data_IF_109608647507
#
_entry.id   IF_109608647507
#
_cell.length_a   1.000
_cell.length_b   1.000
_cell.length_c   1.000
_cell.angle_alpha   90.00
_cell.angle_beta   90.00
_cell.angle_gamma   90.00
#
_symmetry.space_group_name_H-M   'P 1'
#
loop_
_entity.id
_entity.type
_entity.pdbx_description
1 polymer ?
#
# COMPACT_ATOMS: atom_id res chain seq x y z
N UNK A 1 -22.85 -3.37 30.15
CA UNK A 1 -21.69 -3.38 30.43
C UNK A 1 -20.86 -4.22 29.00
N UNK A 2 -21.41 -4.78 27.79
CA UNK A 2 -20.50 -5.20 26.99
C UNK A 2 -19.93 -3.83 26.34
N UNK A 3 -20.47 -3.05 25.87
CA UNK A 3 -19.82 -1.63 24.93
C UNK A 3 -18.77 -1.36 25.32
N UNK A 4 -18.69 -1.32 26.65
CA UNK A 4 -17.34 -0.62 27.53
C UNK A 4 -15.64 -1.49 27.34
N UNK A 5 -15.69 -2.88 26.85
CA UNK A 5 -15.08 -3.88 26.65
C UNK A 5 -14.49 -3.69 25.34
N UNK A 6 -15.19 -3.42 24.26
CA UNK A 6 -14.56 -3.93 22.91
C UNK A 6 -13.97 -2.07 22.49
N UNK A 7 -14.34 -1.02 23.10
CA UNK A 7 -13.40 0.62 23.20
C UNK A 7 -12.26 0.26 24.42
N UNK A 8 -12.16 -0.61 25.19
CA UNK A 8 -10.81 -0.79 25.92
C UNK A 8 -9.60 -1.58 25.10
N UNK A 9 -10.51 -2.27 24.29
CA UNK A 9 -9.24 -3.36 23.80
C UNK A 9 -8.44 -2.35 22.36
N UNK A 10 -9.57 -1.70 21.69
CA UNK A 10 -9.21 -0.90 20.45
C UNK A 10 -8.23 0.14 20.90
N UNK A 11 -8.27 1.08 21.87
CA UNK A 11 -7.03 2.25 22.76
C UNK A 11 -6.08 1.53 23.15
N UNK A 12 -5.83 0.47 23.15
CA UNK A 12 -4.69 -0.86 23.80
C UNK A 12 -3.99 -1.02 22.50
N UNK A 13 -4.77 -1.38 21.74
CA UNK A 13 -4.40 -1.99 20.30
C UNK A 13 -3.19 -0.99 19.32
N UNK A 14 -3.66 0.53 19.79
CA UNK A 14 -2.83 0.99 19.21
C UNK A 14 -1.95 1.61 19.65
N UNK A 15 -1.48 1.03 21.06
CA UNK A 15 -0.20 1.24 21.72
C UNK A 15 0.59 -0.01 21.02
N UNK A 16 0.30 -1.01 21.09
CA UNK A 16 1.02 -1.94 20.09
C UNK A 16 2.01 -1.78 18.99
N UNK A 17 2.88 -2.26 18.80
CA UNK A 17 3.83 -2.20 18.10
C UNK A 17 3.46 -2.47 16.29
N UNK A 18 4.03 -1.64 15.70
CA UNK A 18 3.33 -1.86 14.49
C UNK A 18 3.05 -3.18 13.75
N UNK A 19 3.86 -4.41 13.80
CA UNK A 19 4.35 -5.82 13.49
C UNK A 19 2.92 -6.46 14.15
N UNK A 20 2.76 -6.08 15.30
CA UNK A 20 1.82 -6.32 16.42
C UNK A 20 0.54 -6.45 15.74
N UNK A 21 0.12 -5.22 15.74
CA UNK A 21 -0.90 -4.32 15.24
C UNK A 21 -1.57 -5.11 13.50
N UNK A 22 -0.69 -5.00 12.56
CA UNK A 22 -0.37 -5.95 11.43
C UNK A 22 -1.18 -7.27 11.02
N UNK A 23 -0.41 -8.12 12.30
CA UNK A 23 -1.09 -9.20 13.03
C UNK A 23 -2.21 -9.58 13.01
N UNK A 24 -2.79 -8.78 14.04
CA UNK A 24 -3.82 -8.68 14.68
C UNK A 24 -5.20 -8.36 13.75
N UNK A 25 -4.78 -6.83 13.07
CA UNK A 25 -5.40 -6.23 12.00
C UNK A 25 -5.73 -6.76 10.65
N UNK A 26 -4.51 -7.74 10.25
CA UNK A 26 -4.03 -8.47 8.92
C UNK A 26 -3.54 -7.07 7.85
N UNK A 27 -2.98 -6.48 8.59
CA UNK A 27 -2.57 -4.81 7.72
C UNK A 27 -1.70 -5.45 6.72
N UNK A 28 -1.62 -5.35 5.13
CA UNK A 28 -0.94 -6.12 3.93
C UNK A 28 -1.22 -7.05 3.37
N UNK A 29 -0.95 -7.54 2.51
CA UNK A 29 -1.89 -8.30 1.34
C UNK A 29 -1.68 -9.92 1.61
N UNK A 30 -2.94 -10.04 1.19
CA UNK A 30 -3.39 -11.41 1.30
C UNK A 30 -2.76 -12.40 1.70
N UNK A 31 -1.99 -12.65 0.45
CA UNK A 31 -0.78 -13.75 0.67
C UNK A 31 0.59 -13.72 1.57
N UNK A 32 0.42 -12.87 2.52
CA UNK A 32 1.42 -12.62 3.19
C UNK A 32 0.32 -12.81 5.00
N UNK A 33 -0.77 -13.83 4.68
CA UNK A 33 -1.67 -13.49 6.30
C UNK A 33 -1.09 -15.22 6.56
N UNK A 34 -0.63 -14.98 7.80
CA UNK A 34 0.19 -15.52 8.46
C UNK A 34 1.28 -16.22 8.63
N UNK A 35 2.37 -15.24 7.74
CA UNK A 35 3.82 -15.47 7.62
C UNK A 35 4.33 -14.48 8.88
N UNK A 36 5.56 -15.21 8.85
CA UNK A 36 6.51 -14.71 10.52
C UNK A 36 6.53 -13.23 10.32
N UNK A 37 6.75 -12.52 11.52
CA UNK A 37 7.21 -11.21 11.03
C UNK A 37 8.70 -10.66 10.31
N UNK A 38 9.47 -12.06 10.23
CA UNK A 38 10.72 -11.61 9.85
C UNK A 38 10.41 -11.65 8.06
N UNK A 39 9.44 -12.62 7.77
CA UNK A 39 9.19 -12.85 6.17
C UNK A 39 8.43 -11.30 5.86
N UNK A 40 7.61 -11.12 6.58
CA UNK A 40 6.90 -9.48 6.51
C UNK A 40 7.67 -9.22 6.08
N UNK A 41 8.60 -8.66 7.40
CA UNK A 41 9.92 -7.34 7.15
C UNK A 41 10.70 -7.43 5.72
N UNK A 42 11.00 -8.43 5.03
CA UNK A 42 11.87 -8.64 3.74
C UNK A 42 10.73 -8.14 2.91
N UNK A 43 9.68 -8.63 2.86
CA UNK A 43 8.27 -7.62 2.05
C UNK A 43 8.31 -6.33 1.84
N UNK A 44 8.34 -6.11 2.90
CA UNK A 44 8.50 -4.29 3.55
C UNK A 44 9.52 -3.84 3.62
N UNK A 45 10.93 -4.48 2.89
CA UNK A 45 12.15 -3.41 2.93
C UNK A 45 11.75 -3.54 1.10
N UNK A 46 11.69 -4.37 0.80
CA UNK A 46 11.58 -4.26 -0.74
C UNK A 46 10.69 -3.14 -1.31
N UNK A 47 9.23 -3.27 -0.64
CA UNK A 47 8.18 -2.12 -1.00
C UNK A 47 8.73 -0.72 -0.73
N UNK A 48 9.21 -0.74 0.23
CA UNK A 48 9.73 0.98 1.09
C UNK A 48 11.60 1.06 0.11
N UNK A 49 11.97 0.35 -0.34
CA UNK A 49 13.31 0.94 -0.61
C UNK A 49 12.90 1.49 -2.24
N UNK A 50 13.58 2.61 -1.73
CA UNK A 50 13.49 3.85 -2.73
C UNK A 50 14.62 4.15 -4.55
N UNK A 51 15.52 3.06 -3.63
CA UNK A 51 16.47 3.21 -4.98
C UNK A 51 15.98 1.87 -5.96
N UNK A 52 15.16 1.66 -5.77
CA UNK A 52 14.35 0.11 -6.70
C UNK A 52 13.09 0.89 -7.70
N UNK A 53 13.73 1.05 -9.18
CA UNK A 53 12.06 1.42 -9.77
C UNK A 53 10.68 0.61 -9.40
N UNK A 54 9.65 0.78 -10.34
CA UNK A 54 8.26 -0.54 -9.91
C UNK A 54 8.44 -1.47 -10.17
N UNK A 55 9.26 -1.73 -11.49
CA UNK A 55 9.37 -3.26 -12.23
C UNK A 55 10.42 -4.17 -11.26
N UNK A 56 11.90 -2.97 -10.87
CA UNK A 56 12.75 -4.12 -10.15
C UNK A 56 12.09 -4.44 -8.86
N UNK A 57 11.17 -3.42 -8.29
CA UNK A 57 10.47 -4.32 -7.19
C UNK A 57 9.63 -5.49 -7.46
N UNK A 58 9.02 -5.24 -8.21
CA UNK A 58 8.16 -6.06 -8.85
C UNK A 58 8.90 -7.42 -8.80
N UNK A 59 9.92 -7.47 -9.33
CA UNK A 59 10.73 -8.88 -10.01
C UNK A 59 11.46 -9.23 -8.33
N UNK A 60 11.81 -8.19 -7.68
CA UNK A 60 12.35 -8.65 -6.52
C UNK A 60 11.35 -9.31 -5.45
N UNK A 61 9.98 -8.72 -5.06
CA UNK A 61 9.01 -9.49 -4.49
C UNK A 61 8.28 -10.44 -5.28
N UNK A 62 8.44 -11.38 -6.24
CA UNK A 62 8.43 -12.30 -7.04
C UNK A 62 9.34 -13.05 -6.54
N UNK A 63 10.57 -13.18 -6.65
CA UNK A 63 11.96 -13.46 -6.16
C UNK A 63 11.63 -13.63 -4.85
N UNK A 64 11.15 -13.29 -3.86
CA UNK A 64 10.89 -13.16 -2.75
C UNK A 64 9.92 -13.43 -2.05
N UNK A 65 8.70 -14.17 -3.08
CA UNK A 65 7.77 -14.99 -3.02
C UNK A 65 7.83 -16.30 -2.85
N UNK A 66 8.96 -16.83 -4.22
CA UNK A 66 9.10 -18.15 -4.69
C UNK A 66 9.98 -18.84 -3.92
N UNK A 67 10.76 -17.90 -2.62
CA UNK A 67 11.90 -18.73 -2.29
C UNK A 67 11.30 -18.76 -0.37
N UNK A 68 10.02 -17.45 -0.28
CA UNK A 68 9.75 -17.33 1.54
C UNK A 68 8.43 -17.81 2.07
N UNK A 69 7.54 -18.00 0.64
CA UNK A 69 6.34 -18.45 0.64
C UNK A 69 5.94 -20.10 0.66
N UNK A 70 4.84 -20.00 1.66
CA UNK A 70 4.35 -21.91 1.59
C UNK A 70 3.68 -21.71 0.50
N UNK A 71 3.23 -23.04 0.43
CA UNK A 71 2.85 -23.51 -0.89
C UNK A 71 1.14 -23.19 -1.53
N UNK A 72 0.31 -22.87 0.08
CA UNK A 72 -0.53 -21.98 -0.11
C UNK A 72 -0.73 -20.51 -0.35
N UNK A 73 0.51 -19.92 0.88
CA UNK A 73 0.89 -17.82 0.39
C UNK A 73 1.38 -17.77 -1.16
N UNK A 74 1.96 -19.01 -1.78
CA UNK A 74 2.66 -18.97 -3.32
C UNK A 74 1.48 -18.67 -4.22
N UNK A 75 0.15 -20.04 -4.04
CA UNK A 75 -0.62 -19.98 -5.34
C UNK A 75 -1.70 -18.45 -4.70
N UNK A 76 -1.64 -18.25 -3.19
CA UNK A 76 -2.37 -17.01 -3.58
C UNK A 76 -1.57 -15.49 -4.34
N UNK A 77 -0.23 -15.41 -4.14
CA UNK A 77 0.92 -14.66 -4.48
C UNK A 77 0.48 -14.41 -6.10
N UNK A 78 0.82 -15.62 -6.46
CA UNK A 78 0.87 -16.07 -8.38
C UNK A 78 -0.71 -15.45 -8.80
N UNK A 79 -1.67 -15.85 -8.06
CA UNK A 79 -3.18 -15.27 -8.52
C UNK A 79 -3.44 -14.06 -8.66
N UNK A 80 -3.07 -13.00 -7.54
CA UNK A 80 -3.13 -11.58 -7.28
C UNK A 80 -2.20 -11.45 -8.13
N UNK A 81 -0.88 -11.90 -8.45
CA UNK A 81 0.23 -11.17 -9.28
C UNK A 81 -0.09 -11.12 -11.22
N UNK A 82 -0.93 -12.37 -11.29
CA UNK A 82 -1.46 -12.60 -12.42
C UNK A 82 -3.17 -11.81 -12.91
N UNK A 83 -3.75 -11.15 -11.86
CA UNK A 83 -4.48 -10.33 -11.73
C UNK A 83 -4.41 -8.88 -11.87
N UNK A 84 -3.09 -8.82 -11.01
CA UNK A 84 -2.61 -7.34 -11.79
C UNK A 84 -2.09 -7.04 -12.80
N UNK A 85 -1.44 -8.20 -13.61
CA UNK A 85 -0.79 -8.36 -15.27
C UNK A 85 -2.17 -8.07 -15.86
N UNK A 86 -3.14 -8.72 -16.10
CA UNK A 86 -4.57 -8.83 -16.65
C UNK A 86 -4.80 -7.54 -16.36
N UNK A 87 -5.04 -6.74 -15.07
CA UNK A 87 -5.70 -5.06 -14.99
C UNK A 87 -4.65 -4.10 -15.86
N UNK A 88 -2.87 -4.27 -15.44
CA UNK A 88 -2.09 -3.41 -16.61
C UNK A 88 -2.52 -3.42 -18.20
N UNK A 89 -2.79 -4.53 -18.31
CA UNK A 89 -2.92 -4.80 -20.14
C UNK A 89 -4.16 -4.69 -20.28
N UNK A 90 -5.38 -4.73 -19.69
CA UNK A 90 -6.65 -4.17 -19.70
C UNK A 90 -6.48 -2.67 -19.95
N UNK A 91 -5.89 -2.22 -19.04
CA UNK A 91 -5.89 -0.37 -18.61
C UNK A 91 -5.00 -0.06 -19.90
N UNK A 92 -3.87 -0.59 -20.27
CA UNK A 92 -3.33 -0.42 -21.77
C UNK A 92 -4.05 -0.51 -22.92
N UNK A 93 -4.91 -1.79 -23.06
CA UNK A 93 -6.03 -1.50 -23.76
C UNK A 93 -7.06 -0.50 -23.40
N UNK A 94 -7.43 0.47 -22.83
CA UNK A 94 -8.38 1.77 -22.61
C UNK A 94 -7.60 2.71 -23.22
N UNK A 95 -6.56 2.75 -22.83
CA UNK A 95 -5.20 3.98 -23.41
C UNK A 95 -5.49 3.56 -24.78
N UNK A 96 -5.41 2.69 -25.30
CA UNK A 96 -5.22 2.37 -26.57
C UNK A 96 -6.14 3.20 -27.55
N UNK A 97 -7.97 2.87 -27.08
CA UNK A 97 -8.79 3.04 -27.51
C UNK A 97 -9.55 4.42 -27.25
N UNK A 98 -8.68 5.38 -26.27
CA UNK A 98 -8.64 7.01 -26.45
C UNK A 98 -8.85 7.68 -27.69
N UNK A 99 -10.04 8.17 -27.86
CA UNK A 99 -9.96 9.57 -28.90
C UNK A 99 -8.48 10.37 -28.46
N UNK A 100 -8.03 10.93 -29.95
CA UNK A 100 -6.91 11.78 -30.13
C UNK A 100 -6.79 12.74 -29.22
N UNK A 101 -7.80 13.42 -28.53
CA UNK A 101 -7.93 14.48 -27.59
C UNK A 101 -7.69 13.80 -26.31
N UNK A 102 -8.54 12.76 -25.93
CA UNK A 102 -8.31 12.26 -24.90
C UNK A 102 -7.04 11.72 -24.69
N UNK A 103 -6.51 11.28 -25.25
CA UNK A 103 -4.78 10.90 -25.28
C UNK A 103 -3.80 11.72 -24.86
N UNK A 104 -3.88 13.17 -25.79
CA UNK A 104 -3.22 14.14 -25.37
C UNK A 104 -3.48 14.32 -23.88
N UNK A 105 -4.97 14.99 -23.44
CA UNK A 105 -4.71 14.76 -21.88
C UNK A 105 -4.53 13.85 -20.94
N UNK A 106 -4.73 12.82 -21.61
CA UNK A 106 -3.89 11.22 -20.56
C UNK A 106 -2.38 11.75 -20.34
N UNK A 107 -1.73 11.57 -21.60
CA UNK A 107 -0.31 12.36 -21.83
C UNK A 107 0.24 12.87 -20.75
N UNK A 108 -0.87 14.40 -20.97
CA UNK A 108 -0.43 15.64 -19.95
C UNK A 108 -0.28 15.05 -18.46
N UNK A 109 -1.39 14.66 -18.33
CA UNK A 109 -1.80 13.79 -16.73
C UNK A 109 -0.83 13.02 -16.69
N UNK A 110 -0.13 12.10 -16.73
CA UNK A 110 0.76 11.34 -16.96
C UNK A 110 2.15 11.64 -16.47
N UNK A 111 2.64 13.04 -16.89
CA UNK A 111 4.10 14.10 -17.38
C UNK A 111 3.77 14.57 -15.96
N UNK A 112 2.58 14.77 -15.63
CA UNK A 112 2.31 15.84 -14.19
C UNK A 112 2.57 14.90 -12.97
N UNK A 113 2.07 13.75 -13.17
CA UNK A 113 2.25 12.75 -12.44
C UNK A 113 4.16 12.48 -12.04
N UNK A 114 4.79 12.24 -13.24
CA UNK A 114 6.43 12.08 -12.66
C UNK A 114 6.69 13.23 -12.49
N UNK A 115 6.33 14.66 -12.67
CA UNK A 115 7.09 15.91 -12.49
C UNK A 115 6.53 15.93 -10.99
N UNK A 116 5.42 15.52 -10.32
CA UNK A 116 4.95 15.61 -9.22
C UNK A 116 5.87 14.56 -8.21
N UNK A 117 6.02 13.37 -8.56
CA UNK A 117 7.13 12.89 -7.89
C UNK A 117 8.64 12.42 -8.06
N UNK A 118 9.37 13.43 -9.02
CA UNK A 118 10.64 14.06 -8.92
C UNK A 118 10.48 14.93 -7.95
N UNK A 119 9.74 15.67 -7.98
CA UNK A 119 9.37 16.76 -6.59
C UNK A 119 9.85 16.22 -5.64
N UNK A 120 8.70 14.87 -5.41
CA UNK A 120 8.80 14.44 -3.97
C UNK A 120 10.07 13.71 -3.81
N UNK A 121 10.76 12.79 -4.20
CA UNK A 121 12.03 12.54 -4.41
C UNK A 121 13.50 13.47 -4.24
N UNK A 122 13.21 14.74 -4.50
CA UNK A 122 14.41 15.35 -4.57
C UNK A 122 13.91 15.91 -2.96
N UNK A 123 12.90 15.95 -2.31
CA UNK A 123 12.74 16.20 -1.01
C UNK A 123 13.34 15.43 -0.08
N UNK A 124 14.27 16.09 1.38
CA UNK A 124 14.30 15.24 2.56
C UNK A 124 13.17 14.59 3.08
N UNK A 125 13.19 13.46 4.05
CA UNK A 125 12.58 12.92 4.54
C UNK A 125 11.95 13.50 5.92
N UNK A 126 12.02 14.94 6.08
CA UNK A 126 11.48 15.47 7.38
C UNK A 126 10.64 16.76 6.63
N UNK A 127 10.35 16.85 5.48
CA UNK A 127 10.19 18.15 4.78
C UNK A 127 8.89 17.10 3.89
N UNK A 128 9.18 16.22 3.25
CA UNK A 128 7.69 15.06 3.11
C UNK A 128 7.29 14.78 4.13
N UNK A 129 7.57 14.68 5.26
CA UNK A 129 6.52 14.19 6.25
C UNK A 129 5.69 15.37 6.48
N UNK A 130 6.87 16.72 6.61
CA UNK A 130 5.94 18.62 6.77
C UNK A 130 4.65 18.10 5.98
N UNK A 131 5.13 18.16 4.28
CA UNK A 131 4.12 18.83 3.15
C UNK A 131 2.98 16.98 3.36
N UNK A 132 3.09 15.73 4.17
CA UNK A 132 2.18 14.91 4.06
C UNK A 132 1.26 15.24 4.93
N UNK A 133 1.58 15.76 6.54
CA UNK A 133 0.89 16.15 7.37
C UNK A 133 -0.20 17.51 6.63
N UNK A 134 0.04 18.08 6.31
CA UNK A 134 -0.75 18.95 5.30
C UNK A 134 -2.55 18.68 5.10
N UNK A 135 -1.89 17.30 4.11
CA UNK A 135 -3.00 16.85 3.09
C UNK A 135 -3.68 15.09 4.27
N UNK A 136 -2.75 14.77 5.16
CA UNK A 136 -3.45 13.89 6.26
C UNK A 136 -5.13 14.26 6.92
N UNK A 137 -5.95 13.94 6.31
CA UNK A 137 -7.48 13.60 6.94
C UNK A 137 -7.47 13.80 8.43
N UNK A 138 -8.15 15.05 8.91
CA UNK A 138 -7.73 15.28 10.79
C UNK A 138 -8.74 14.35 11.12
N UNK A 139 -7.79 13.48 11.68
CA UNK A 139 -8.39 12.03 12.22
C UNK A 139 -10.11 12.48 13.06
N UNK A 140 -11.67 11.92 12.66
CA UNK A 140 -13.01 12.37 12.97
C UNK A 140 -12.76 12.14 14.47
N UNK A 141 -12.72 13.45 14.90
CA UNK A 141 -13.44 13.76 16.61
C UNK A 141 -14.66 13.43 16.29
N UNK A 142 -14.91 11.86 16.82
CA UNK A 142 -15.73 11.40 17.54
C UNK A 142 -16.51 11.68 18.55
N UNK A 143 -16.22 12.91 18.82
CA UNK A 143 -16.67 13.41 20.20
C UNK A 143 -18.42 13.84 20.61
N UNK A 144 -18.73 14.07 18.76
CA UNK A 144 -20.25 14.69 19.17
C UNK A 144 -21.60 13.64 18.31
N UNK A 145 -21.38 12.23 19.68
CA UNK A 145 -23.15 11.59 19.31
C UNK A 145 -22.93 11.03 20.69
N UNK A 146 -22.85 11.83 21.67
CA UNK A 146 -23.38 11.68 23.50
C UNK A 146 -23.92 12.85 23.92
N UNK A 147 -25.18 13.29 23.25
CA UNK A 147 -25.79 13.98 23.67
C UNK A 147 -26.71 14.12 23.27
N UNK A 148 -27.67 13.26 23.68
CA UNK A 148 -29.33 12.99 24.07
C UNK A 148 -29.08 11.75 24.66
#
# INVERSE_FOLDING_TARGET
MKIFFAKRIFFQLDRLPSETRDRIFHHGPSFLRGASDDVRRQFKEVWKNSSLNHEEKLSAVRQLAEKLLNKKQLAEFKRIDAERERAKEEFAAKVSKLSPAAKEAYDKLEELKKEKAKIYESLSPEVRIEINRLFAKKPKDNKKKRGV
#
